data_IF_460223282083
#
_entry.id   IF_460223282083
#
_cell.length_a   1.000
_cell.length_b   1.000
_cell.length_c   1.000
_cell.angle_alpha   90.00
_cell.angle_beta   90.00
_cell.angle_gamma   90.00
#
_symmetry.space_group_name_H-M   'P 1'
#
loop_
_entity.id
_entity.type
_entity.pdbx_description
1 polymer ?
#
# COMPACT_ATOMS: atom_id res chain seq x y z
N UNK A 1 0.40 14.21 -5.09
CA UNK A 1 -0.33 13.22 -5.22
C UNK A 1 -1.44 12.80 -4.41
N UNK A 2 -1.96 13.58 -3.69
CA UNK A 2 -3.01 13.30 -2.72
C UNK A 2 -4.05 14.60 -3.99
N UNK A 3 -5.34 14.07 -3.58
CA UNK A 3 -6.63 15.40 -3.79
C UNK A 3 -7.88 15.03 -3.14
N UNK A 4 -7.78 16.12 -2.70
CA UNK A 4 -9.67 16.03 -1.84
C UNK A 4 -11.07 15.82 -2.39
N UNK A 5 -11.93 14.86 -1.72
CA UNK A 5 -12.66 13.82 -2.62
C UNK A 5 -13.95 14.52 -1.20
N UNK A 6 -14.84 14.31 -1.89
CA UNK A 6 -16.40 14.40 -0.77
C UNK A 6 -17.06 12.92 -0.95
N UNK A 7 -17.15 12.22 -0.28
CA UNK A 7 -18.33 11.23 0.01
C UNK A 7 -19.23 11.45 -0.53
N UNK A 8 -20.02 10.30 -1.52
CA UNK A 8 -21.09 10.22 -1.92
C UNK A 8 -22.19 10.69 -0.77
N UNK A 9 -22.40 9.66 -0.02
CA UNK A 9 -23.15 9.45 1.12
C UNK A 9 -23.43 10.45 2.58
N UNK A 10 -22.16 10.91 2.60
CA UNK A 10 -22.10 11.51 3.86
C UNK A 10 -21.83 13.06 3.80
N UNK A 11 -21.31 13.33 2.40
CA UNK A 11 -20.45 14.85 2.25
C UNK A 11 -19.63 14.75 3.07
N UNK A 12 -18.61 13.82 3.62
CA UNK A 12 -17.54 13.63 4.32
C UNK A 12 -16.18 14.17 3.31
N UNK A 13 -15.31 14.83 3.92
CA UNK A 13 -14.20 15.17 3.19
C UNK A 13 -13.26 14.24 3.04
N UNK A 14 -12.25 13.29 2.22
CA UNK A 14 -11.46 12.46 2.40
C UNK A 14 -10.30 13.00 1.23
N UNK A 15 -9.24 12.37 1.25
CA UNK A 15 -8.14 12.58 0.99
C UNK A 15 -7.69 11.36 0.58
N UNK A 16 -7.22 11.25 -0.90
CA UNK A 16 -7.03 9.78 -2.23
C UNK A 16 -5.57 10.36 -2.72
N UNK A 17 -4.64 9.45 -2.07
CA UNK A 17 -3.41 9.37 -3.11
C UNK A 17 -3.33 8.35 -4.43
N UNK A 18 -3.16 9.23 -5.77
CA UNK A 18 -3.29 8.69 -6.65
C UNK A 18 -1.68 7.81 -6.88
N UNK A 19 -0.88 7.96 -6.22
CA UNK A 19 -0.26 6.88 -6.31
C UNK A 19 -0.01 5.59 -5.48
N UNK A 20 -0.33 6.03 -4.35
CA UNK A 20 -0.53 4.70 -3.34
C UNK A 20 -1.68 3.78 -3.43
N UNK A 21 -2.56 4.84 -3.84
CA UNK A 21 -4.21 4.14 -3.59
C UNK A 21 -4.84 4.16 -2.38
N UNK A 22 -3.87 5.05 -1.34
CA UNK A 22 -4.57 4.93 -0.03
C UNK A 22 -5.93 6.25 -0.10
N UNK A 23 -6.64 5.77 0.81
CA UNK A 23 -7.08 6.78 1.18
C UNK A 23 -7.75 7.27 2.67
N UNK A 24 -7.46 8.43 2.94
CA UNK A 24 -7.57 8.62 4.80
C UNK A 24 -8.71 9.76 4.76
N UNK A 25 -8.66 9.87 6.55
CA UNK A 25 -9.78 11.40 6.28
C UNK A 25 -9.66 12.22 6.73
N UNK A 26 -7.54 12.40 7.52
CA UNK A 26 -7.10 13.50 8.03
C UNK A 26 -6.46 14.05 6.88
N UNK A 27 -6.07 15.06 6.66
CA UNK A 27 -5.71 16.13 5.61
C UNK A 27 -4.32 15.34 5.83
N UNK A 28 -3.70 15.08 4.76
CA UNK A 28 -1.78 14.37 4.56
C UNK A 28 -1.23 15.77 5.06
N UNK A 29 -0.79 15.97 5.89
CA UNK A 29 0.45 16.74 6.21
C UNK A 29 1.36 16.96 4.90
N UNK A 30 1.15 19.00 4.74
CA UNK A 30 1.42 19.72 3.54
C UNK A 30 2.79 20.03 3.79
N UNK A 31 3.91 19.33 3.94
CA UNK A 31 5.12 20.15 4.25
C UNK A 31 5.30 21.60 2.80
N UNK A 32 4.72 22.39 3.42
CA UNK A 32 5.53 23.49 2.39
C UNK A 32 7.13 23.24 2.61
N UNK A 33 6.85 23.65 1.28
CA UNK A 33 8.60 23.94 1.11
C UNK A 33 9.35 22.18 1.27
N UNK A 34 9.76 21.80 0.87
CA UNK A 34 11.10 21.05 -0.01
C UNK A 34 10.92 20.04 -1.39
N UNK A 35 11.11 20.77 -2.45
CA UNK A 35 11.07 19.70 -3.83
C UNK A 35 11.62 18.21 -3.26
N UNK A 36 10.66 17.42 -4.16
CA UNK A 36 11.13 15.97 -4.00
C UNK A 36 12.69 15.46 -3.98
N UNK A 37 13.06 15.20 -2.99
CA UNK A 37 14.36 14.83 -2.53
C UNK A 37 13.89 13.21 -3.30
N UNK A 38 14.53 13.30 -3.95
CA UNK A 38 14.36 11.84 -4.93
C UNK A 38 15.67 10.91 -3.84
N UNK A 39 14.87 10.33 -2.77
CA UNK A 39 15.29 9.62 -1.88
C UNK A 39 16.68 8.43 -2.30
N UNK A 40 17.21 9.10 -2.62
CA UNK A 40 18.61 7.71 -3.46
C UNK A 40 19.16 7.36 -1.85
N UNK A 41 17.58 6.82 -0.96
CA UNK A 41 17.95 6.12 0.14
C UNK A 41 16.98 4.74 0.30
N UNK A 42 17.41 3.61 0.91
CA UNK A 42 17.12 2.38 0.13
C UNK A 42 16.05 2.72 1.00
N UNK A 43 14.61 1.66 0.85
CA UNK A 43 12.98 1.72 1.14
C UNK A 43 12.61 0.41 1.86
N UNK A 44 12.22 0.14 2.86
CA UNK A 44 12.02 -1.28 3.26
C UNK A 44 10.70 -1.41 3.23
N UNK A 45 10.23 -2.36 2.91
CA UNK A 45 8.33 -2.73 2.70
C UNK A 45 8.09 -4.14 2.99
N UNK A 46 7.07 -4.28 3.96
CA UNK A 46 6.22 -5.79 3.56
C UNK A 46 5.08 -5.39 2.46
N UNK A 47 5.02 -6.40 1.62
CA UNK A 47 3.84 -7.14 0.91
C UNK A 47 3.12 -7.80 0.97
N UNK A 48 1.48 -7.71 0.97
CA UNK A 48 0.93 -9.05 0.90
C UNK A 48 0.60 -8.67 -0.68
N UNK A 49 1.17 -9.95 -1.69
CA UNK A 49 0.35 -10.54 -2.84
C UNK A 49 -0.93 -11.42 -2.95
N UNK A 50 -1.97 -10.83 -3.58
CA UNK A 50 -3.22 -11.76 -4.27
C UNK A 50 -2.71 -12.32 -5.73
N UNK A 51 -2.28 -13.05 -6.23
CA UNK A 51 -2.36 -13.82 -7.55
C UNK A 51 -3.55 -13.44 -8.41
N UNK A 52 -3.55 -12.91 -9.88
CA UNK A 52 -4.49 -13.31 -10.51
C UNK A 52 -5.53 -14.79 -10.99
N UNK A 53 -5.16 -15.67 -9.73
CA UNK A 53 -6.24 -16.72 -10.04
C UNK A 53 -7.68 -16.76 -9.98
N UNK A 54 -7.77 -15.42 -9.48
CA UNK A 54 -9.55 -15.07 -9.48
C UNK A 54 -9.73 -13.25 -9.78
N UNK A 55 -9.84 -12.88 -11.23
CA UNK A 55 -9.33 -11.78 -11.38
C UNK A 55 -11.19 -10.91 -10.82
N UNK A 56 -12.04 -11.46 -10.74
CA UNK A 56 -13.35 -10.84 -9.92
C UNK A 56 -13.69 -10.61 -8.39
N UNK A 57 -13.15 -11.58 -8.06
CA UNK A 57 -13.26 -11.74 -6.58
C UNK A 57 -12.12 -11.58 -5.62
N UNK A 58 -10.25 -10.93 -6.44
CA UNK A 58 -9.33 -11.06 -5.46
C UNK A 58 -9.52 -9.20 -5.15
N UNK A 59 -10.27 -8.26 -6.04
CA UNK A 59 -10.08 -6.79 -5.41
C UNK A 59 -11.28 -6.79 -4.13
N UNK A 60 -12.07 -7.71 -4.26
CA UNK A 60 -12.91 -7.65 -2.89
C UNK A 60 -12.75 -8.09 -1.73
N UNK A 61 -11.62 -9.47 -2.03
CA UNK A 61 -11.16 -9.84 -0.70
C UNK A 61 -10.02 -8.98 -0.46
N UNK A 62 -9.10 -8.50 -0.90
CA UNK A 62 -8.15 -7.74 -0.66
C UNK A 62 -8.83 -6.40 0.10
N UNK A 63 -10.15 -5.52 -0.47
CA UNK A 63 -10.22 -4.57 0.45
C UNK A 63 -11.19 -4.85 1.77
N UNK A 64 -11.14 -6.19 1.90
CA UNK A 64 -11.54 -7.47 3.03
C UNK A 64 -10.67 -7.32 4.63
N UNK A 65 -9.54 -7.69 3.52
CA UNK A 65 -8.13 -7.51 4.28
C UNK A 65 -8.07 -6.02 5.02
N UNK A 66 -7.71 -4.95 3.70
CA UNK A 66 -7.69 -3.85 3.98
C UNK A 66 -8.62 -3.09 5.27
N UNK A 67 -9.93 -3.64 5.04
CA UNK A 67 -10.62 -3.00 6.28
C UNK A 67 -10.35 -3.80 7.32
N UNK A 68 -10.09 -5.27 7.98
CA UNK A 68 -9.78 -5.66 8.84
C UNK A 68 -8.38 -5.20 10.06
N UNK A 69 -7.76 -4.75 8.51
CA UNK A 69 -5.76 -4.63 8.88
C UNK A 69 -6.68 -2.76 9.88
N UNK A 70 -7.08 -2.43 9.24
CA UNK A 70 -7.41 -1.03 9.35
C UNK A 70 -8.55 -0.64 10.47
N UNK A 71 -8.96 -1.63 11.12
CA UNK A 71 -9.79 -1.69 12.03
C UNK A 71 -9.41 -2.70 13.49
N UNK A 72 -8.08 -2.86 13.14
CA UNK A 72 -7.16 -3.87 14.49
C UNK A 72 -7.91 -4.93 14.47
N UNK A 73 -8.22 -5.58 13.67
CA UNK A 73 -9.24 -7.06 13.79
C UNK A 73 -8.04 -8.20 13.54
N UNK A 74 -7.12 -8.00 12.72
CA UNK A 74 -5.70 -8.65 12.26
C UNK A 74 -4.87 -7.60 11.49
N UNK A 75 -3.36 -8.23 12.22
CA UNK A 75 -2.34 -8.02 11.72
C UNK A 75 -2.00 -7.82 10.33
N UNK A 76 -1.36 -6.56 10.26
CA UNK A 76 -0.92 -6.86 8.45
C UNK A 76 0.20 -8.54 8.22
N UNK A 77 0.89 -8.72 8.93
CA UNK A 77 2.02 -9.51 9.35
C UNK A 77 1.40 -11.23 9.07
N UNK A 78 0.23 -10.99 10.22
CA UNK A 78 -0.34 -12.21 10.12
C UNK A 78 -1.44 -12.35 9.16
N UNK A 79 -2.11 -11.50 8.19
CA UNK A 79 -2.77 -12.10 6.89
C UNK A 79 -1.75 -12.22 5.77
N UNK A 80 -0.57 -11.47 5.76
CA UNK A 80 0.47 -11.99 4.43
C UNK A 80 0.70 -13.09 4.71
N UNK A 81 1.12 -13.34 6.16
CA UNK A 81 2.31 -15.04 6.26
C UNK A 81 0.83 -16.16 5.96
N UNK A 82 -0.77 -15.84 6.55
CA UNK A 82 -1.62 -16.94 5.68
C UNK A 82 -1.99 -16.70 4.59
N UNK A 83 -2.35 -15.28 3.65
CA UNK A 83 -3.08 -15.70 2.35
C UNK A 83 -2.18 -14.53 1.00
N UNK A 84 -0.90 -14.20 1.48
CA UNK A 84 0.03 -13.64 0.61
C UNK A 84 0.62 -15.00 -0.61
N UNK A 85 0.08 -15.01 -2.03
CA UNK A 85 0.69 -15.29 -2.67
C UNK A 85 2.25 -15.98 -3.71
N UNK A 86 3.01 -14.45 -2.29
CA UNK A 86 4.69 -14.52 -2.69
C UNK A 86 4.93 -15.24 -1.87
N UNK A 87 6.64 -15.55 -1.80
CA UNK A 87 7.43 -16.55 -1.11
C UNK A 87 8.17 -16.05 0.15
N UNK A 88 7.84 -14.18 0.20
CA UNK A 88 8.12 -13.51 1.11
C UNK A 88 6.92 -13.88 2.23
N UNK A 89 6.16 -14.46 1.72
CA UNK A 89 4.72 -14.92 3.26
C UNK A 89 5.24 -15.50 4.28
N UNK A 90 6.57 -16.38 4.39
CA UNK A 90 7.05 -16.77 5.26
C UNK A 90 8.32 -15.88 5.98
N UNK A 91 8.71 -14.70 5.56
CA UNK A 91 9.17 -13.49 6.22
C UNK A 91 7.79 -12.64 6.69
N UNK A 92 6.53 -13.08 7.16
CA UNK A 92 5.78 -12.41 7.05
C UNK A 92 5.05 -11.01 5.93
N UNK A 93 5.50 -11.54 4.91
CA UNK A 93 5.54 -10.53 4.03
C UNK A 93 6.71 -9.58 3.65
N UNK A 94 8.04 -9.29 4.73
CA UNK A 94 9.30 -8.92 4.55
C UNK A 94 9.63 -8.85 3.11
N UNK A 95 10.29 -7.44 2.34
CA UNK A 95 11.01 -7.58 0.98
C UNK A 95 12.41 -7.28 1.46
N UNK A 96 12.52 -6.90 2.34
CA UNK A 96 14.04 -6.30 3.14
C UNK A 96 14.23 -4.74 2.58
N UNK A 97 15.32 -4.39 2.55
CA UNK A 97 15.67 -3.01 1.81
C UNK A 97 15.79 -3.01 0.05
N UNK A 98 14.89 -2.14 -0.33
CA UNK A 98 15.63 -2.34 -1.56
C UNK A 98 15.56 -0.79 -2.35
N UNK A 99 16.33 -0.48 -3.12
CA UNK A 99 16.22 0.30 -4.29
C UNK A 99 15.92 0.85 -5.58
N UNK A 100 15.63 1.62 -5.99
CA UNK A 100 14.82 1.88 -7.34
C UNK A 100 14.96 1.41 -8.35
N UNK A 101 14.48 0.67 -9.40
CA UNK A 101 15.15 -0.07 -10.32
C UNK A 101 14.76 -1.73 -9.96
N UNK A 102 14.74 -1.93 -8.78
CA UNK A 102 14.50 -3.47 -8.41
C UNK A 102 13.22 -4.08 -8.27
N UNK A 103 11.93 -3.13 -8.23
CA UNK A 103 11.06 -3.51 -8.18
C UNK A 103 10.18 -3.10 -9.62
N UNK A 104 8.73 -3.61 -9.74
CA UNK A 104 8.11 -2.96 -11.02
C UNK A 104 7.88 -1.94 -10.61
N UNK A 105 7.65 -1.07 -11.47
CA UNK A 105 7.09 0.65 -11.67
C UNK A 105 5.77 0.95 -10.78
N UNK A 106 4.73 -0.12 -10.87
CA UNK A 106 3.62 0.82 -9.77
C UNK A 106 3.95 0.16 -8.02
N UNK A 107 4.48 -0.97 -8.43
CA UNK A 107 5.02 -1.02 -6.84
C UNK A 107 5.88 -0.30 -6.19
N UNK A 108 7.31 0.44 -7.29
CA UNK A 108 8.22 0.57 -6.95
C UNK A 108 7.91 2.29 -6.29
N UNK A 109 6.53 3.34 -7.28
CA UNK A 109 6.64 4.41 -7.30
C UNK A 109 5.33 4.32 -5.91
N UNK A 110 4.29 3.33 -5.45
CA UNK A 110 3.87 3.25 -4.30
C UNK A 110 4.56 2.88 -3.46
N UNK A 111 5.44 2.23 -3.12
CA UNK A 111 6.65 1.91 -1.97
C UNK A 111 7.15 3.78 -1.61
N UNK A 112 8.07 3.86 -2.40
CA UNK A 112 8.30 5.27 -2.53
C UNK A 112 7.57 6.64 -1.94
N UNK A 113 6.47 6.81 -2.32
CA UNK A 113 5.12 7.55 -1.89
C UNK A 113 4.43 7.43 -0.84
N UNK A 114 4.52 6.38 0.21
CA UNK A 114 4.06 6.03 1.26
C UNK A 114 5.72 6.35 2.24
N UNK A 115 4.65 6.61 3.74
CA UNK A 115 5.22 7.96 4.46
C UNK A 115 5.81 6.07 5.77
N UNK A 116 6.94 6.02 6.22
CA UNK A 116 7.43 4.87 7.07
C UNK A 116 6.33 4.70 7.90
N UNK A 117 5.56 3.23 8.11
CA UNK A 117 4.34 2.99 8.56
C UNK A 117 3.20 3.47 8.04
N UNK A 118 3.50 3.64 6.82
CA UNK A 118 2.19 3.96 6.17
C UNK A 118 1.76 2.60 5.42
N UNK A 119 0.55 2.55 5.44
CA UNK A 119 -0.07 1.35 4.14
C UNK A 119 -0.89 1.73 2.96
N UNK A 120 -0.62 1.14 1.70
CA UNK A 120 -0.92 1.35 0.84
C UNK A 120 -2.66 1.19 0.17
N UNK A 121 -3.36 1.69 -0.43
CA UNK A 121 -4.56 0.59 -0.68
C UNK A 121 -4.17 -0.43 -1.88
N UNK A 122 -4.86 -1.12 -2.76
CA UNK A 122 -4.44 -1.73 -3.90
C UNK A 122 -3.58 -1.38 -4.64
N UNK A 123 -2.47 -1.88 -4.93
CA UNK A 123 -1.77 -1.62 -5.84
C UNK A 123 -1.43 -2.83 -6.77
N UNK A 124 -1.87 -2.45 -8.24
CA UNK A 124 -1.71 -3.58 -9.54
C UNK A 124 -0.09 -3.71 -10.45
N UNK A 125 -0.05 -4.60 -10.28
CA UNK A 125 1.30 -5.08 -11.51
C UNK A 125 1.06 -6.08 -11.87
N UNK A 126 2.12 -6.74 -12.56
CA UNK A 126 1.79 -7.79 -13.62
C UNK A 126 1.72 -9.09 -13.03
N UNK A 127 2.44 -9.45 -11.71
CA UNK A 127 2.51 -10.04 -10.57
C UNK A 127 1.01 -10.43 -10.08
N UNK A 128 -0.01 -9.35 -9.65
CA UNK A 128 -1.05 -9.53 -8.99
C UNK A 128 -1.45 -8.16 -8.04
N UNK A 129 -2.22 -8.03 -7.15
CA UNK A 129 -2.68 -6.95 -6.80
C UNK A 129 -1.70 -7.08 -5.54
N UNK A 130 -1.47 -6.01 -4.82
CA UNK A 130 -0.62 -5.47 -3.96
C UNK A 130 -0.84 -4.84 -2.96
N UNK A 131 -1.06 -5.27 -1.49
CA UNK A 131 -1.09 -3.66 -0.29
C UNK A 131 0.69 -4.12 -0.24
N UNK A 132 1.13 -2.69 0.31
CA UNK A 132 2.62 -2.39 0.76
C UNK A 132 2.24 -1.48 2.15
N UNK A 133 2.71 -2.43 2.45
CA UNK A 133 3.16 -1.53 4.55
C UNK A 133 4.98 -1.07 4.26
N UNK A 134 5.69 0.31 4.22
CA UNK A 134 6.49 0.38 4.54
C UNK A 134 6.94 0.42 5.94
N UNK A 135 8.08 0.05 6.21
CA UNK A 135 8.51 -0.56 7.62
C UNK A 135 9.65 0.33 7.83
N UNK A 136 10.47 0.93 6.98
CA UNK A 136 11.80 2.37 7.08
C UNK A 136 11.58 3.26 6.13
#
# INVERSE_FOLDING_TARGET
AFSAWVTLSSSWVYYFNHITNASQWERPSGNSSSGGQKGQGENQCAHFLLRHLFPVSAPLQLLGYIQKIKSGEEDFESLASQFSDCSSAKARGDLGAFSRGQMQKPFEDASFALRTGEMSGPVFTDSGIHIILRTE
#
